data_IF_018256601442
#
_entry.id   IF_018256601442
#
_cell.length_a   1.000
_cell.length_b   1.000
_cell.length_c   1.000
_cell.angle_alpha   90.00
_cell.angle_beta   90.00
_cell.angle_gamma   90.00
#
_symmetry.space_group_name_H-M   'P 1'
#
loop_
_entity.id
_entity.type
_entity.pdbx_description
1 polymer ?
#
# COMPACT_ATOMS: atom_id res chain seq x y z
N UNK A 1 13.08 -4.04 4.64
CA UNK A 1 11.76 -3.07 4.56
C UNK A 1 11.55 -2.34 4.05
N UNK A 2 11.11 -1.51 3.47
CA UNK A 2 11.23 -0.02 2.46
C UNK A 2 10.41 0.99 3.68
N UNK A 3 11.35 2.04 3.44
CA UNK A 3 10.14 3.26 4.18
C UNK A 3 8.96 3.64 3.39
N UNK A 4 8.98 3.39 2.52
CA UNK A 4 7.09 3.47 2.34
C UNK A 4 6.35 2.71 1.87
N UNK A 5 6.85 1.29 1.77
CA UNK A 5 6.04 0.41 1.11
C UNK A 5 6.70 -1.15 2.11
N UNK A 6 5.33 -1.87 3.04
CA UNK A 6 5.85 -3.09 3.43
C UNK A 6 4.67 -4.08 2.50
N UNK A 7 4.81 -5.39 2.81
CA UNK A 7 3.75 -6.21 2.83
C UNK A 7 2.93 -6.76 4.19
N UNK A 8 1.68 -6.53 4.45
CA UNK A 8 1.13 -6.30 5.55
C UNK A 8 0.41 -7.62 5.68
N UNK A 9 -0.19 -8.54 7.20
CA UNK A 9 -0.91 -9.36 6.68
C UNK A 9 -2.35 -9.10 6.64
N UNK A 10 -3.41 -9.54 5.57
CA UNK A 10 -4.90 -8.78 5.49
C UNK A 10 -5.47 -9.74 6.57
N UNK A 11 -6.41 -8.79 7.06
CA UNK A 11 -7.88 -9.15 8.11
C UNK A 11 -9.01 -8.51 7.65
N UNK A 12 -9.74 -8.86 7.87
CA UNK A 12 -11.08 -8.51 7.41
C UNK A 12 -12.01 -9.24 6.02
N UNK A 13 -12.57 -7.94 5.73
CA UNK A 13 -13.00 -8.11 4.22
C UNK A 13 -12.21 -8.18 3.03
N UNK A 14 -10.88 -8.09 3.04
CA UNK A 14 -9.78 -8.25 2.12
C UNK A 14 -9.08 -9.69 2.19
N UNK A 15 -9.32 -10.84 2.96
CA UNK A 15 -8.75 -12.04 3.46
C UNK A 15 -7.93 -12.23 2.32
N UNK A 16 -6.47 -11.87 2.38
CA UNK A 16 -5.68 -12.42 1.53
C UNK A 16 -4.03 -12.95 2.25
N UNK A 17 -3.52 -13.55 2.02
CA UNK A 17 -2.47 -13.98 2.38
C UNK A 17 -1.64 -12.70 3.38
N UNK A 18 -0.67 -11.64 2.15
CA UNK A 18 -0.06 -11.00 2.27
C UNK A 18 -0.89 -9.54 1.29
N UNK A 19 -0.75 -8.39 1.90
CA UNK A 19 -1.21 -7.42 1.16
C UNK A 19 -0.32 -5.98 1.14
N UNK A 20 -0.12 -5.32 -0.03
CA UNK A 20 0.51 -4.35 0.01
C UNK A 20 -0.12 -3.19 0.76
N UNK A 21 0.63 -2.44 1.34
CA UNK A 21 0.54 -1.30 2.07
C UNK A 21 1.35 -0.16 1.64
N UNK A 22 1.07 0.94 1.18
CA UNK A 22 2.00 2.10 0.94
C UNK A 22 1.72 3.50 1.91
N UNK A 23 2.81 4.03 1.89
CA UNK A 23 2.52 5.19 2.51
C UNK A 23 3.31 6.37 2.06
N UNK A 24 2.61 7.73 1.51
CA UNK A 24 2.94 8.33 0.67
C UNK A 24 2.12 9.52 1.42
N UNK A 25 2.40 11.01 0.72
CA UNK A 25 2.01 12.61 1.34
C UNK A 25 1.80 12.58 -0.34
N UNK A 26 0.30 12.76 -0.70
CA UNK A 26 -0.04 13.43 -1.76
C UNK A 26 0.08 14.84 -1.70
N UNK A 27 -0.38 15.36 -2.98
CA UNK A 27 -0.38 17.37 -3.11
C UNK A 27 -1.43 18.15 -2.47
N UNK A 28 -2.00 17.28 -1.31
CA UNK A 28 -3.01 17.69 -0.53
C UNK A 28 -1.96 18.13 1.17
N UNK A 29 -0.37 17.07 0.95
CA UNK A 29 0.09 17.24 1.94
C UNK A 29 -0.33 16.50 3.07
N UNK A 30 -1.50 15.51 3.33
CA UNK A 30 -1.62 14.77 4.46
C UNK A 30 -1.02 13.69 4.24
N UNK A 31 -0.54 12.98 5.20
CA UNK A 31 -0.28 11.35 5.05
C UNK A 31 -1.27 10.61 5.03
N UNK A 32 -0.86 9.37 3.93
CA UNK A 32 -2.13 8.46 3.74
C UNK A 32 -1.27 7.19 4.02
N UNK A 33 -2.41 5.87 4.48
CA UNK A 33 -1.66 4.60 4.42
C UNK A 33 -2.87 3.82 3.01
N UNK A 34 -2.22 3.38 2.38
CA UNK A 34 -3.34 3.15 1.08
C UNK A 34 -2.70 1.14 1.47
N UNK A 35 -3.82 0.59 1.54
CA UNK A 35 -3.98 -0.88 1.67
C UNK A 35 -4.36 -1.43 0.41
N UNK A 36 -3.98 -2.57 0.01
CA UNK A 36 -4.70 -3.47 -1.18
C UNK A 36 -4.91 -2.51 -2.71
N UNK A 37 -3.84 -2.03 -2.45
CA UNK A 37 -3.68 -1.30 -4.13
C UNK A 37 -3.23 -2.45 -4.72
N UNK A 38 -3.92 -2.01 -6.26
CA UNK A 38 -3.36 -3.15 -7.26
C UNK A 38 -1.97 -2.09 -7.45
N UNK A 39 -0.65 -2.60 -7.59
CA UNK A 39 0.63 -2.51 -8.04
C UNK A 39 1.08 -2.55 -10.03
N UNK A 40 0.95 -1.76 -11.02
CA UNK A 40 1.99 -2.16 -12.04
C UNK A 40 3.19 -1.34 -12.16
N UNK A 41 3.80 -1.53 -13.14
CA UNK A 41 4.67 -0.94 -13.29
C UNK A 41 4.83 0.27 -14.26
N UNK A 42 4.68 1.61 -13.89
CA UNK A 42 4.80 3.13 -14.29
C UNK A 42 5.26 3.16 -15.29
N UNK A 43 5.82 2.42 -15.88
CA UNK A 43 6.06 2.26 -17.80
C UNK A 43 6.11 1.05 -17.97
N UNK A 44 5.31 0.83 -18.97
CA UNK A 44 5.40 -0.84 -19.52
C UNK A 44 6.40 -0.69 -20.66
#
# INVERSE_FOLDING_TARGET
>A
MSETVFAGPGTGAFSGGWMPVVFAIPADGAEYCFVGMRAAPRVA
#
